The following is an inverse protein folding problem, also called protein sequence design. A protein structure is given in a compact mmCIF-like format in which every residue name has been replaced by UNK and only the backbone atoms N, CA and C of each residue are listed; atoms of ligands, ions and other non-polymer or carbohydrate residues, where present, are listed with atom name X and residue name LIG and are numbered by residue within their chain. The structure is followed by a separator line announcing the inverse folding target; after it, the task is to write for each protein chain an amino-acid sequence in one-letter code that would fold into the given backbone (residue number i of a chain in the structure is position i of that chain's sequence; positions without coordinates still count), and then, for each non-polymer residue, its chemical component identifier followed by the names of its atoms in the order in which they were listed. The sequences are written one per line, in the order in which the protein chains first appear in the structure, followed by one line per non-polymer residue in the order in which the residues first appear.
data_IF_614569240244
#
_entry.id   IF_614569240244
#
_cell.length_a   1.000
_cell.length_b   1.000
_cell.length_c   1.000
_cell.angle_alpha   90.00
_cell.angle_beta   90.00
_cell.angle_gamma   90.00
#
_symmetry.space_group_name_H-M   'P 1'
#
loop_
_entity.id
_entity.type
_entity.pdbx_description
1 polymer ?
#
# COMPACT_ATOMS: atom_id res chain seq x y z
N UNK A 1 -9.95 -9.49 30.39
CA UNK A 1 -10.68 -9.14 31.20
C UNK A 1 -12.33 -9.42 30.56
N UNK A 2 -13.08 -10.05 31.25
CA UNK A 2 -14.68 -10.22 31.16
C UNK A 2 -15.40 -8.82 30.71
N UNK A 3 -16.02 -9.19 29.45
CA UNK A 3 -17.29 -8.29 29.65
C UNK A 3 -16.71 -6.33 28.97
N UNK A 4 -15.71 -6.37 29.18
CA UNK A 4 -15.12 -5.00 28.75
C UNK A 4 -14.49 -4.47 27.60
N UNK A 5 -14.19 -3.66 27.03
CA UNK A 5 -13.70 -3.46 25.92
C UNK A 5 -12.01 -2.60 25.37
N UNK A 6 -11.77 -2.64 26.86
CA UNK A 6 -10.18 -2.51 26.89
C UNK A 6 -9.27 -3.43 26.93
N UNK A 7 -8.02 -3.29 26.69
CA UNK A 7 -7.14 -4.14 26.79
C UNK A 7 -5.65 -3.19 27.70
N UNK A 8 -4.83 -4.19 28.25
CA UNK A 8 -3.83 -3.53 28.67
C UNK A 8 -2.53 -4.57 28.39
N UNK A 9 -1.54 -4.22 28.16
CA UNK A 9 -0.32 -5.28 27.74
C UNK A 9 1.02 -4.26 28.33
N UNK A 10 1.88 -5.10 29.24
CA UNK A 10 2.91 -4.07 29.96
C UNK A 10 4.13 -5.29 29.13
N UNK A 11 5.06 -4.43 28.85
CA UNK A 11 6.59 -4.97 29.10
C UNK A 11 7.38 -5.27 30.17
N UNK A 12 8.60 -5.81 30.23
CA UNK A 12 8.92 -6.34 31.34
C UNK A 12 10.02 -4.82 31.64
N UNK A 13 9.51 -4.67 33.16
CA UNK A 13 10.35 -3.65 33.67
C UNK A 13 11.12 -3.71 35.05
N UNK A 14 11.43 -3.14 36.06
CA UNK A 14 12.24 -3.09 37.24
C UNK A 14 11.03 -3.20 38.40
N UNK A 15 9.73 -3.65 37.69
CA UNK A 15 8.44 -4.05 38.71
C UNK A 15 7.68 -5.81 38.02
N UNK A 16 8.20 -5.54 36.96
CA UNK A 16 7.40 -6.77 36.54
C UNK A 16 8.10 -7.58 35.26
N UNK A 17 8.92 -8.78 35.51
CA UNK A 17 9.98 -9.77 34.94
C UNK A 17 9.37 -10.02 33.89
N UNK A 18 7.84 -10.26 33.88
CA UNK A 18 6.61 -11.10 32.81
C UNK A 18 6.16 -9.95 31.88
N UNK A 19 6.27 -10.51 30.12
CA UNK A 19 5.52 -9.89 29.91
C UNK A 19 3.98 -10.35 29.84
N UNK A 20 3.13 -9.40 29.33
CA UNK A 20 1.91 -9.93 29.67
C UNK A 20 0.79 -9.37 28.65
N UNK A 21 -0.41 -9.41 28.34
CA UNK A 21 -1.00 -8.86 27.45
C UNK A 21 -2.56 -9.04 27.97
N UNK A 22 -3.32 -8.66 28.43
CA UNK A 22 -4.74 -8.95 29.15
C UNK A 22 -5.88 -7.99 27.56
N UNK A 23 -6.35 -8.92 27.56
CA UNK A 23 -7.36 -8.54 26.30
C UNK A 23 -9.04 -8.37 26.61
N UNK A 24 -9.82 -7.35 26.72
CA UNK A 24 -10.77 -7.06 26.72
C UNK A 24 -11.69 -8.06 26.18
N UNK A 25 -13.07 -8.46 26.38
CA UNK A 25 -13.67 -9.70 25.96
C UNK A 25 -15.20 -9.58 25.57
N UNK A 26 -15.16 -8.00 25.89
CA UNK A 26 -16.07 -7.28 24.95
C UNK A 26 -16.60 -7.75 23.37
N UNK A 27 -17.55 -7.81 23.12
CA UNK A 27 -17.84 -8.12 21.23
C UNK A 27 -17.16 -9.66 21.09
N UNK A 28 -16.40 -10.26 21.90
CA UNK A 28 -15.79 -11.39 21.55
C UNK A 28 -16.49 -12.42 20.86
N UNK A 29 -17.43 -12.58 20.91
CA UNK A 29 -18.33 -13.75 20.62
C UNK A 29 -17.89 -14.90 21.14
N UNK A 30 -18.41 -15.47 20.04
CA UNK A 30 -17.04 -17.32 19.88
C UNK A 30 -16.20 -17.72 18.86
N UNK A 31 -15.70 -15.90 18.18
CA UNK A 31 -14.94 -15.81 17.62
C UNK A 31 -14.20 -14.52 17.58
N UNK A 32 -13.01 -14.43 17.40
CA UNK A 32 -12.88 -13.19 16.82
C UNK A 32 -13.25 -12.68 15.25
N UNK A 33 -14.44 -11.60 14.85
CA UNK A 33 -14.63 -11.46 13.54
C UNK A 33 -14.21 -10.78 12.74
N UNK A 34 -13.55 -10.21 11.12
CA UNK A 34 -12.65 -9.43 10.58
C UNK A 34 -13.86 -7.87 10.93
N UNK A 35 -13.62 -6.78 10.54
CA UNK A 35 -13.66 -5.85 11.12
C UNK A 35 -14.12 -5.55 12.26
N UNK A 36 -14.19 -6.83 13.42
CA UNK A 36 -14.69 -6.40 14.50
C UNK A 36 -13.75 -5.66 15.67
N UNK A 37 -14.66 -4.41 16.47
CA UNK A 37 -13.98 -3.95 17.62
C UNK A 37 -12.73 -4.79 18.17
N UNK A 38 -13.12 -6.18 18.94
CA UNK A 38 -12.29 -7.17 19.56
C UNK A 38 -11.40 -7.53 18.98
N UNK A 39 -11.17 -8.03 17.79
CA UNK A 39 -9.92 -8.14 17.12
C UNK A 39 -9.06 -7.12 16.84
N UNK A 40 -9.45 -5.78 16.84
CA UNK A 40 -8.43 -4.82 16.69
C UNK A 40 -7.95 -5.13 18.59
N UNK A 41 -8.30 -4.86 19.23
CA UNK A 41 -7.97 -4.75 20.55
C UNK A 41 -7.08 -6.06 20.58
N UNK A 42 -7.75 -7.14 20.33
CA UNK A 42 -6.48 -8.51 20.14
C UNK A 42 -4.91 -7.72 19.93
N UNK A 43 -4.98 -7.15 18.25
CA UNK A 43 -4.08 -7.39 17.99
C UNK A 43 -3.45 -5.98 18.73
N UNK A 44 -3.79 -4.97 18.77
CA UNK A 44 -3.24 -4.21 19.65
C UNK A 44 -2.60 -4.48 20.84
N UNK A 45 -3.54 -5.09 21.97
CA UNK A 45 -2.25 -5.35 22.60
C UNK A 45 -1.36 -6.28 23.09
N UNK A 46 -1.83 -7.17 21.84
CA UNK A 46 -0.30 -8.44 21.17
C UNK A 46 0.37 -6.97 20.55
N UNK A 47 0.59 -6.15 20.24
CA UNK A 47 1.48 -5.49 19.58
C UNK A 47 2.37 -4.32 20.83
N UNK A 48 1.86 -3.67 21.85
CA UNK A 48 2.13 -3.76 23.04
C UNK A 48 2.74 -4.78 23.70
N UNK A 49 2.65 -6.14 23.92
CA UNK A 49 3.68 -7.10 24.16
C UNK A 49 4.84 -7.35 23.79
N UNK A 50 4.59 -6.80 22.07
CA UNK A 50 5.91 -6.54 21.41
C UNK A 50 6.34 -5.53 21.45
N UNK A 51 6.32 -4.62 22.47
CA UNK A 51 6.97 -3.58 22.47
C UNK A 51 6.74 -2.03 21.38
N UNK A 52 5.71 -2.28 20.94
CA UNK A 52 4.55 -1.37 20.27
C UNK A 52 4.24 -0.33 21.25
N UNK A 53 4.42 1.04 21.05
CA UNK A 53 3.64 2.06 21.69
C UNK A 53 2.63 2.41 20.66
N UNK A 54 1.57 3.07 21.42
CA UNK A 54 0.45 4.22 20.58
C UNK A 54 1.41 5.28 19.82
N UNK A 55 1.20 5.90 18.82
CA UNK A 55 1.87 6.42 17.65
C UNK A 55 2.16 8.06 18.58
N UNK A 56 1.20 8.76 19.23
CA UNK A 56 1.65 9.61 20.11
C UNK A 56 1.53 9.53 21.22
N UNK A 57 1.83 10.56 22.44
CA UNK A 57 1.43 10.59 23.98
C UNK A 57 0.29 10.62 24.23
N UNK A 58 -0.71 9.51 24.18
CA UNK A 58 -2.09 9.29 24.97
C UNK A 58 -1.79 8.01 25.18
N UNK A 59 -2.75 8.45 26.42
CA UNK A 59 -3.11 6.86 27.09
C UNK A 59 -4.97 6.74 27.63
N UNK A 60 -5.56 5.97 27.36
CA UNK A 60 -7.15 5.36 28.28
C UNK A 60 -8.03 6.74 26.96
N UNK A 61 -7.66 7.56 26.77
CA UNK A 61 -8.00 9.04 26.38
C UNK A 61 -7.29 9.66 25.35
N UNK A 62 -7.65 10.83 24.22
CA UNK A 62 -7.45 11.46 23.28
C UNK A 62 -8.67 12.01 22.56
N UNK A 63 -7.81 13.41 22.20
CA UNK A 63 -8.70 13.35 20.65
C UNK A 63 -7.56 13.76 19.52
N UNK A 64 -7.82 13.86 18.55
CA UNK A 64 -6.96 13.61 17.28
C UNK A 64 -6.26 14.91 17.11
N UNK A 65 -7.02 15.75 17.03
CA UNK A 65 -6.75 17.18 17.04
C UNK A 65 -5.97 17.99 18.13
N UNK A 66 -5.76 17.35 19.10
CA UNK A 66 -4.63 17.84 20.62
C UNK A 66 -3.55 16.79 20.96
N UNK A 67 -3.62 15.47 20.43
CA UNK A 67 -3.04 14.44 20.84
C UNK A 67 -2.27 13.12 19.36
N UNK A 68 -2.73 13.79 18.90
CA UNK A 68 -2.33 13.06 17.65
C UNK A 68 -0.70 14.02 17.15
N UNK A 69 0.35 12.90 17.48
CA UNK A 69 1.37 13.67 16.73
C UNK A 69 2.13 13.99 15.53
N UNK A 70 1.53 13.40 14.27
CA UNK A 70 1.34 13.32 13.68
C UNK A 70 0.24 12.87 12.51
N UNK A 71 -0.22 13.86 11.19
CA UNK A 71 -1.41 13.42 10.61
C UNK A 71 -1.91 12.21 10.23
N UNK A 72 -0.65 11.02 10.44
CA UNK A 72 -1.12 9.55 9.69
C UNK A 72 -1.45 8.82 11.14
N UNK A 73 -1.52 9.52 12.40
CA UNK A 73 -1.99 8.66 13.58
C UNK A 73 -3.51 8.73 13.86
N UNK A 74 -3.68 7.67 12.81
CA UNK A 74 -5.28 6.96 12.65
C UNK A 74 -4.67 5.24 12.77
N UNK A 75 -6.18 4.83 12.56
CA UNK A 75 -6.50 3.35 12.30
C UNK A 75 -6.31 3.37 10.55
N UNK A 76 -5.90 3.62 10.15
CA UNK A 76 -5.81 3.57 8.73
C UNK A 76 -4.33 3.44 8.26
N UNK A 77 -3.59 3.22 9.23
CA UNK A 77 -1.93 3.24 9.36
C UNK A 77 -1.64 2.72 10.56
N UNK A 78 -2.02 2.44 11.67
CA UNK A 78 -1.31 1.80 12.88
C UNK A 78 -2.61 1.28 13.09
N UNK A 79 -2.89 -0.08 13.97
CA UNK A 79 -3.76 -0.05 14.78
C UNK A 79 -3.49 -0.18 16.31
N UNK A 80 -2.15 0.38 17.01
CA UNK A 80 -2.17 1.00 17.76
C UNK A 80 -2.47 2.35 17.95
N UNK A 81 -3.07 3.06 16.69
CA UNK A 81 -4.45 4.62 17.06
C UNK A 81 -5.17 4.09 17.67
N UNK A 82 -5.61 5.80 18.80
CA UNK A 82 -7.37 5.52 19.32
C UNK A 82 -8.04 6.56 18.03
N UNK A 83 -7.26 6.65 16.99
CA UNK A 83 -8.31 7.89 15.95
C UNK A 83 -8.01 6.92 14.83
N UNK A 84 -9.51 7.31 14.83
CA UNK A 84 -10.62 6.81 13.39
C UNK A 84 -9.37 7.52 12.28
N UNK A 85 -9.89 6.52 10.98
CA UNK A 85 -9.24 6.37 9.60
C UNK A 85 -9.72 7.68 9.01
N UNK A 86 -10.95 8.49 8.75
CA UNK A 86 -11.34 9.48 8.78
C UNK A 86 -10.79 10.59 8.84
N UNK A 87 -9.89 10.46 10.09
CA UNK A 87 -9.06 11.86 10.63
C UNK A 87 -7.49 12.07 9.63
N UNK A 88 -7.55 11.23 8.81
CA UNK A 88 -7.47 11.13 7.20
C UNK A 88 -8.12 11.31 6.02
N UNK A 89 -7.20 12.24 5.03
CA UNK A 89 -8.58 12.33 3.93
C UNK A 89 -8.09 11.24 2.80
N UNK A 90 -8.84 10.28 2.30
CA UNK A 90 -9.21 9.37 1.29
C UNK A 90 -9.45 8.37 2.29
N UNK A 91 -10.03 8.08 3.36
CA UNK A 91 -9.95 7.17 4.28
C UNK A 91 -11.72 6.87 4.72
N UNK A 92 -12.05 5.87 4.60
CA UNK A 92 -13.27 5.50 5.35
C UNK A 92 -13.76 4.22 5.37
N UNK A 93 -13.49 3.60 6.33
CA UNK A 93 -13.58 2.12 6.63
C UNK A 93 -14.85 1.39 7.10
N UNK A 94 -15.87 2.97 7.21
CA UNK A 94 -17.37 2.39 7.21
C UNK A 94 -17.97 1.67 7.96
N UNK A 95 -16.78 2.46 9.45
CA UNK A 95 -16.90 2.03 10.86
C UNK A 95 -16.44 0.40 11.19
N UNK A 96 -15.71 0.20 10.26
CA UNK A 96 -15.07 -1.48 10.21
C UNK A 96 -13.74 -1.09 11.23
N UNK A 97 -13.00 -2.44 11.66
CA UNK A 97 -11.60 -1.69 12.26
C UNK A 97 -10.55 -2.43 11.17
N UNK A 98 -9.39 -2.32 11.55
CA UNK A 98 -8.40 -3.51 11.02
C UNK A 98 -8.08 -5.06 11.18
N UNK A 99 -8.28 -6.28 10.83
CA UNK A 99 -8.45 -7.43 11.60
C UNK A 99 -6.78 -7.94 11.23
N UNK A 100 -5.78 -7.14 11.18
CA UNK A 100 -4.46 -7.25 10.99
C UNK A 100 -3.81 -6.08 10.93
N UNK A 101 -2.35 -6.45 11.36
CA UNK A 101 -1.35 -5.24 11.52
C UNK A 101 -1.14 -4.21 10.27
N UNK A 102 -1.00 -3.29 10.45
CA UNK A 102 -1.20 -1.83 9.41
C UNK A 102 0.05 -1.47 9.48
N UNK A 103 0.13 -0.80 7.92
CA UNK A 103 1.37 -0.69 7.34
C UNK A 103 2.42 -0.15 8.45
N UNK A 104 2.02 1.03 9.80
CA UNK A 104 3.46 1.60 10.61
C UNK A 104 3.17 0.57 11.44
N UNK A 105 2.16 -0.63 11.58
CA UNK A 105 2.56 -1.28 12.85
C UNK A 105 3.57 -2.58 12.03
N UNK A 106 3.68 -2.81 10.91
CA UNK A 106 4.69 -3.58 10.36
C UNK A 106 5.98 -2.88 10.42
N UNK A 107 5.96 -2.10 9.90
CA UNK A 107 7.39 -0.95 9.72
C UNK A 107 8.11 -1.46 11.18
N UNK A 108 7.14 -0.74 12.16
CA UNK A 108 7.74 -0.81 13.62
C UNK A 108 7.96 -2.09 14.26
N UNK A 109 7.58 -2.98 14.14
CA UNK A 109 7.72 -4.49 14.21
C UNK A 109 8.74 -4.94 13.52
N UNK A 110 8.90 -4.62 12.14
CA UNK A 110 10.30 -5.01 11.47
C UNK A 110 11.74 -4.17 11.89
N UNK A 111 11.06 -2.69 12.27
CA UNK A 111 12.62 -2.09 13.06
C UNK A 111 13.35 -2.45 14.34
N UNK A 112 12.46 -3.22 14.60
CA UNK A 112 12.41 -4.07 16.72
C UNK A 112 13.17 -5.47 15.77
N UNK A 113 12.72 -6.54 15.46
CA UNK A 113 12.75 -7.65 15.22
C UNK A 113 13.36 -8.06 13.82
N UNK A 114 13.77 -7.03 12.59
CA UNK A 114 13.78 -7.60 11.19
C UNK A 114 12.44 -8.02 10.06
N UNK A 115 12.84 -7.71 9.09
CA UNK A 115 11.59 -8.25 8.34
C UNK A 115 11.82 -9.62 8.22
N UNK A 116 10.67 -10.59 7.93
CA UNK A 116 9.97 -11.81 7.91
C UNK A 116 10.29 -12.09 6.42
N UNK A 117 11.62 -12.62 5.75
CA UNK A 117 10.87 -13.04 4.49
C UNK A 117 10.55 -13.79 3.89
N UNK A 118 10.48 -14.91 5.19
CA UNK A 118 10.11 -16.01 4.87
C UNK A 118 8.48 -16.56 4.78
N UNK A 119 7.74 -15.19 4.85
CA UNK A 119 6.26 -15.68 5.16
C UNK A 119 5.96 -15.13 3.66
N UNK A 120 5.35 -16.39 3.16
CA UNK A 120 4.60 -15.93 1.55
C UNK A 120 5.25 -15.53 0.74
N UNK A 121 6.79 -16.60 0.69
CA UNK A 121 7.60 -15.69 -0.31
C UNK A 121 7.79 -17.09 -1.82
N UNK A 122 6.62 -16.48 -1.83
CA UNK A 122 6.16 -17.70 -3.01
C UNK A 122 4.82 -17.20 -3.51
N UNK A 123 4.20 -16.94 -5.09
CA UNK A 123 3.56 -16.74 -5.77
C UNK A 123 2.17 -16.84 -4.68
N UNK A 124 1.59 -15.71 -4.60
CA UNK A 124 0.48 -15.81 -3.32
C UNK A 124 -0.50 -14.58 -4.10
N UNK A 125 -1.87 -15.06 -3.88
CA UNK A 125 -3.26 -14.20 -4.26
C UNK A 125 -3.89 -13.87 -2.71
N UNK A 126 -4.23 -12.80 -2.80
CA UNK A 126 -4.55 -11.63 -1.64
C UNK A 126 -6.08 -11.49 -2.09
N UNK A 127 -7.12 -11.39 -1.39
CA UNK A 127 -8.46 -11.13 -1.57
C UNK A 127 -9.25 -12.37 -1.91
N UNK A 128 -9.94 -11.85 -3.22
CA UNK A 128 -10.83 -13.61 -3.35
C UNK A 128 -9.78 -14.36 -3.91
N UNK A 129 -9.98 -15.98 -4.25
CA UNK A 129 -9.23 -16.98 -4.45
C UNK A 129 -7.94 -16.81 -3.67
N UNK A 130 -8.14 -16.24 -2.92
CA UNK A 130 -6.46 -16.17 -2.09
C UNK A 130 -6.48 -17.62 -1.44
N UNK A 131 -4.76 -17.81 -1.19
CA UNK A 131 -4.11 -19.16 -1.07
C UNK A 131 -3.23 -18.54 0.40
N UNK A 132 -3.29 -17.58 0.79
CA UNK A 132 -2.52 -16.61 2.53
C UNK A 132 -2.84 -17.86 3.42
N UNK A 133 -3.58 -18.66 3.61
CA UNK A 133 -4.35 -19.17 4.64
C UNK A 133 -4.54 -18.19 5.61
N UNK A 134 -4.80 -16.97 5.86
CA UNK A 134 -5.33 -15.82 6.67
C UNK A 134 -6.39 -15.66 5.84
N UNK A 135 -7.57 -15.72 7.25
CA UNK A 135 -9.04 -15.06 7.10
C UNK A 135 -8.95 -13.75 6.71
N UNK A 136 -8.04 -12.75 7.69
CA UNK A 136 -7.68 -11.46 6.92
C UNK A 136 -7.49 -10.81 5.78
N UNK A 137 -6.78 -11.67 5.11
CA UNK A 137 -6.43 -11.72 3.70
C UNK A 137 -7.11 -12.20 2.67
N UNK A 138 -8.08 -12.95 3.09
CA UNK A 138 -9.30 -13.89 1.80
C UNK A 138 -10.54 -13.08 2.26
N UNK A 139 -10.96 -13.02 1.06
CA UNK A 139 -12.67 -12.71 0.55
C UNK A 139 -13.10 -13.91 0.29
N UNK A 140 -14.35 -13.78 0.61
CA UNK A 140 -15.44 -15.69 0.24
C UNK A 140 -16.85 -14.75 -0.65
N UNK A 141 -16.88 -13.55 -0.96
CA UNK A 141 -18.42 -12.75 -1.21
C UNK A 141 -18.03 -11.58 -1.46
N UNK A 142 -19.20 -10.83 -2.30
CA UNK A 142 -18.66 -9.62 -2.63
C UNK A 142 -19.39 -8.80 -1.68
N UNK A 143 -20.08 -9.18 -0.49
CA UNK A 143 -20.14 -8.48 0.49
C UNK A 143 -19.14 -8.51 1.87
N UNK A 144 -17.99 -9.42 1.33
CA UNK A 144 -16.78 -8.76 2.53
C UNK A 144 -16.19 -7.70 2.34
N UNK A 145 -15.62 -6.86 3.56
CA UNK A 145 -15.20 -5.79 3.63
C UNK A 145 -13.58 -6.00 3.99
N UNK A 146 -12.79 -5.83 3.03
CA UNK A 146 -11.25 -6.01 3.31
C UNK A 146 -10.63 -4.58 3.97
N UNK A 147 -9.98 -4.63 5.09
CA UNK A 147 -9.38 -3.57 5.88
C UNK A 147 -7.78 -4.46 6.71
N UNK A 148 -6.65 -4.70 5.61
CA UNK A 148 -5.45 -4.98 6.32
C UNK A 148 -4.41 -4.34 5.00
N UNK A 149 -3.20 -4.40 5.57
CA UNK A 149 -2.23 -4.38 4.93
C UNK A 149 -1.26 -5.49 4.50
N UNK A 150 -0.83 -5.52 2.63
CA UNK A 150 -0.02 -6.59 2.47
C UNK A 150 1.45 -6.95 2.93
N UNK A 151 1.90 -7.62 4.03
CA UNK A 151 3.34 -8.12 4.33
C UNK A 151 3.82 -9.16 2.87
N UNK A 152 4.56 -9.37 2.17
CA UNK A 152 4.37 -10.30 1.40
C UNK A 152 6.75 -10.49 1.10
N UNK A 153 7.07 -11.63 1.37
CA UNK A 153 8.75 -11.85 1.09
C UNK A 153 9.50 -11.87 -0.13
N UNK A 154 8.56 -12.28 -1.51
CA UNK A 154 8.19 -12.58 -2.49
C UNK A 154 8.09 -13.58 -3.11
N UNK A 155 7.69 -13.48 -4.59
CA UNK A 155 6.67 -14.30 -5.39
C UNK A 155 6.16 -13.36 -7.03
N UNK A 156 5.09 -14.43 -7.39
CA UNK A 156 4.54 -13.57 -8.34
C UNK A 156 3.49 -13.71 -7.71
N UNK A 157 2.90 -12.09 -7.11
CA UNK A 157 2.17 -11.96 -6.41
C UNK A 157 0.75 -11.52 -7.00
N UNK A 158 -0.38 -11.81 -6.63
CA UNK A 158 -1.45 -11.27 -7.42
C UNK A 158 -2.65 -10.18 -6.04
N UNK A 159 -3.32 -8.69 -6.49
CA UNK A 159 -4.43 -8.85 -5.59
C UNK A 159 -5.65 -8.54 -6.09
N UNK A 160 -5.93 -9.86 -6.35
CA UNK A 160 -7.70 -9.82 -6.78
C UNK A 160 -8.87 -9.40 -6.01
N UNK A 161 -9.76 -8.73 -6.33
CA UNK A 161 -10.51 -7.92 -6.08
C UNK A 161 -11.77 -8.26 -7.27
N UNK A 162 -11.67 -9.57 -8.01
CA UNK A 162 -12.32 -9.54 -8.85
C UNK A 162 -14.41 -9.95 -8.55
N UNK A 163 -14.94 -10.00 -7.49
CA UNK A 163 -15.69 -10.47 -7.29
C UNK A 163 -16.60 -9.33 -6.74
N UNK A 164 -15.75 -7.96 -7.05
CA UNK A 164 -16.46 -7.00 -6.55
C UNK A 164 -17.41 -6.24 -7.81
N UNK A 165 -18.37 -5.19 -7.32
CA UNK A 165 -18.88 -4.73 -8.75
C UNK A 165 -19.12 -3.06 -8.35
N UNK A 166 -18.55 -2.55 -7.39
CA UNK A 166 -17.48 -0.91 -6.84
C UNK A 166 -17.33 -0.70 -7.86
N UNK A 167 -16.91 0.55 -8.20
CA UNK A 167 -15.58 1.17 -8.80
C UNK A 167 -14.63 1.11 -7.92
N UNK A 168 -13.29 0.39 -8.25
CA UNK A 168 -12.10 0.24 -7.68
C UNK A 168 -11.24 1.45 -8.02
N UNK A 169 -9.87 1.53 -6.70
CA UNK A 169 -9.02 1.90 -7.14
C UNK A 169 -7.92 1.47 -6.46
N UNK A 170 -7.46 0.31 -7.12
CA UNK A 170 -5.79 -0.28 -6.83
C UNK A 170 -4.38 0.07 -7.41
N UNK A 171 -3.99 -0.03 -6.33
CA UNK A 171 -2.32 0.50 -6.82
C UNK A 171 -1.57 -0.36 -6.02
N UNK A 172 -0.75 -1.03 -7.13
CA UNK A 172 0.38 -2.09 -6.64
C UNK A 172 1.88 -1.41 -6.12
N UNK A 173 1.72 -0.31 -5.46
CA UNK A 173 3.25 0.23 -5.07
C UNK A 173 2.64 0.43 -4.03
N UNK A 174 4.50 -0.03 -4.00
CA UNK A 174 4.70 -0.39 -1.97
C UNK A 174 4.33 1.30 -1.14
N UNK A 175 3.77 1.04 0.20
CA UNK A 175 3.63 2.26 1.08
C UNK A 175 1.72 2.77 0.31
N UNK A 176 1.29 2.59 -0.58
CA UNK A 176 0.29 2.86 -0.97
C UNK A 176 -1.35 2.54 -0.58
N UNK A 177 -2.02 2.88 -1.23
CA UNK A 177 -3.43 2.34 -0.91
C UNK A 177 -4.27 2.45 -1.29
N UNK A 178 -5.20 1.59 -1.17
CA UNK A 178 -6.22 1.45 -2.54
C UNK A 178 -7.36 1.56 -1.83
N UNK A 179 -8.48 1.71 -3.00
CA UNK A 179 -9.75 1.82 -2.56
C UNK A 179 -10.87 0.50 -2.89
N UNK A 180 -10.88 -0.56 -2.05
CA UNK A 180 -11.59 -1.80 -2.40
C UNK A 180 -12.41 -2.39 -1.84
N UNK A 181 -13.48 -2.60 -3.00
CA UNK A 181 -15.12 -3.23 -2.66
C UNK A 181 -15.53 -1.56 -2.31
N UNK A 182 -16.34 -1.93 -0.99
CA UNK A 182 -17.33 -0.56 -0.76
C UNK A 182 -16.53 0.63 0.48
N UNK A 183 -15.43 0.32 0.42
CA UNK A 183 -14.27 1.08 1.19
C UNK A 183 -13.44 2.05 0.98
N UNK A 184 -12.79 3.28 1.79
CA UNK A 184 -11.81 3.83 0.75
C UNK A 184 -10.41 4.05 1.93
N UNK A 185 -9.24 3.91 1.30
CA UNK A 185 -8.30 4.01 1.57
C UNK A 185 -7.82 2.45 2.37
N UNK A 186 -8.45 1.50 2.40
CA UNK A 186 -8.57 0.10 3.28
C UNK A 186 -7.77 -0.96 2.99
N UNK A 187 -7.08 -1.34 1.70
CA UNK A 187 -6.30 -2.00 1.79
C UNK A 187 -4.85 -0.79 1.68
N UNK A 188 -3.62 -1.71 1.92
CA UNK A 188 -2.30 -1.29 1.33
C UNK A 188 -1.10 -1.94 1.68
N UNK A 189 -0.02 -1.87 0.79
CA UNK A 189 0.82 -2.29 0.91
C UNK A 189 2.52 -1.76 1.89
N UNK A 190 2.43 -3.09 2.20
CA UNK A 190 4.08 -2.87 3.28
C UNK A 190 5.01 -2.04 2.51
N UNK A 191 5.61 -1.27 3.06
CA UNK A 191 7.01 -0.85 2.64
C UNK A 191 7.93 -1.81 2.27
N UNK A 192 8.74 -2.24 1.12
CA UNK A 192 9.48 -3.17 0.78
C UNK A 192 9.07 -4.56 -0.01
N UNK A 193 7.92 -4.56 -0.10
CA UNK A 193 6.80 -5.58 -1.12
C UNK A 193 6.45 -5.15 -2.22
N UNK A 194 6.66 -6.15 -3.36
CA UNK A 194 6.62 -5.50 -4.58
C UNK A 194 5.15 -6.78 -4.79
N UNK A 195 4.19 -6.08 -5.32
CA UNK A 195 3.21 -6.89 -6.15
C UNK A 195 3.10 -6.68 -7.32
N UNK A 196 2.99 -8.18 -8.15
CA UNK A 196 3.46 -8.51 -9.12
C UNK A 196 1.81 -7.91 -10.17
N UNK A 197 0.82 -8.42 -9.54
CA UNK A 197 -0.81 -8.79 -10.64
C UNK A 197 -1.77 -8.46 -9.86
N UNK A 198 -2.94 -7.80 -10.59
CA UNK A 198 -4.01 -7.09 -9.79
C UNK A 198 -5.01 -7.54 -10.97
N UNK A 199 -6.56 -7.98 -10.21
CA UNK A 199 -7.70 -7.99 -10.91
C UNK A 199 -8.67 -7.20 -10.26
N UNK A 200 -9.06 -6.09 -11.41
CA UNK A 200 -10.48 -5.61 -10.71
C UNK A 200 -11.41 -6.43 -10.84
N UNK A 201 -13.26 -5.60 -10.42
CA UNK A 201 -14.11 -6.51 -10.57
C UNK A 201 -15.17 -6.34 -11.78
N UNK A 202 -16.39 -5.92 -11.81
CA UNK A 202 -17.23 -5.16 -12.54
C UNK A 202 -17.53 -3.68 -12.46
N UNK A 203 -17.30 -3.30 -11.85
CA UNK A 203 -17.28 -1.27 -11.80
C UNK A 203 -16.26 -1.20 -12.88
N UNK A 204 -16.30 0.15 -12.51
CA UNK A 204 -15.47 1.23 -13.44
C UNK A 204 -13.89 1.62 -12.44
N UNK A 205 -13.14 0.48 -13.22
CA UNK A 205 -11.79 0.30 -12.22
C UNK A 205 -10.31 0.78 -12.61
N UNK A 206 -9.86 1.72 -11.56
CA UNK A 206 -8.67 2.07 -11.71
C UNK A 206 -7.63 1.76 -10.98
N UNK A 207 -6.50 0.68 -11.92
CA UNK A 207 -5.84 -0.04 -12.11
C UNK A 207 -4.51 0.66 -11.76
N UNK A 208 -3.50 0.58 -11.22
CA UNK A 208 -1.98 1.32 -11.07
C UNK A 208 -1.42 0.34 -10.44
N UNK A 209 -0.11 -0.61 -12.12
CA UNK A 209 0.86 -0.83 -11.83
C UNK A 209 1.92 -0.38 -11.21
N UNK A 210 3.04 -0.69 -11.04
CA UNK A 210 4.38 -0.65 -10.20
C UNK A 210 5.69 -0.10 -10.96
N UNK A 211 7.30 -0.18 -10.32
CA UNK A 211 7.96 -0.35 -11.51
C UNK A 211 8.54 -1.61 -12.06
N UNK A 212 8.07 -2.85 -11.84
CA UNK A 212 8.19 -4.15 -12.08
C UNK A 212 7.12 -4.29 -13.22
N UNK A 213 7.17 -5.19 -13.86
CA UNK A 213 6.79 -6.06 -15.19
C UNK A 213 4.85 -6.20 -14.24
N UNK A 214 4.04 -5.87 -14.87
CA UNK A 214 2.79 -6.41 -14.32
C UNK A 214 1.78 -7.22 -15.29
N UNK A 215 1.05 -7.85 -14.21
CA UNK A 215 0.05 -7.94 -15.68
C UNK A 215 -1.70 -7.78 -14.89
N UNK A 216 -2.26 -7.14 -15.42
CA UNK A 216 -3.35 -6.18 -15.08
C UNK A 216 -4.87 -6.57 -15.86
N UNK A 217 -5.43 -7.33 -14.99
CA UNK A 217 -7.17 -7.74 -15.34
C UNK A 217 -8.07 -6.27 -15.04
N UNK A 218 -8.48 -5.63 -15.94
CA UNK A 218 -9.46 -4.82 -15.56
C UNK A 218 -11.05 -5.09 -14.98
N UNK A 219 -11.11 -6.20 -15.94
CA UNK A 219 -12.15 -7.04 -15.38
C UNK A 219 -13.66 -6.35 -16.62
N UNK A 220 -14.62 -6.31 -15.89
CA UNK A 220 -15.37 -5.13 -16.67
C UNK A 220 -16.43 -4.19 -16.27
N UNK A 221 -16.36 -3.35 -17.03
CA UNK A 221 -16.57 -1.91 -16.91
C UNK A 221 -15.52 -1.10 -17.93
N UNK A 222 -15.79 0.26 -17.88
CA UNK A 222 -14.52 1.13 -18.89
C UNK A 222 -13.44 1.35 -17.89
N UNK A 223 -12.62 1.15 -17.58
CA UNK A 223 -11.45 0.77 -16.56
C UNK A 223 -10.29 1.44 -17.24
N UNK A 224 -9.72 2.29 -16.26
CA UNK A 224 -8.04 3.07 -16.54
C UNK A 224 -7.09 2.54 -16.00
N UNK A 225 -6.60 1.69 -17.14
CA UNK A 225 -5.40 0.84 -16.65
C UNK A 225 -3.86 1.63 -16.88
N UNK A 226 -2.88 1.44 -15.50
CA UNK A 226 -1.94 2.30 -15.87
C UNK A 226 -0.70 1.26 -15.78
N UNK A 227 0.02 0.43 -16.81
CA UNK A 227 1.44 -0.12 -16.64
C UNK A 227 2.14 0.33 -15.63
N UNK A 228 3.00 1.80 -15.57
CA UNK A 228 3.94 2.11 -15.09
C UNK A 228 5.10 1.90 -15.64
N UNK A 229 6.34 1.31 -14.58
CA UNK A 229 7.65 0.83 -15.54
C UNK A 229 7.84 -0.80 -15.20
N UNK A 230 8.51 -1.43 -16.73
CA UNK A 230 8.28 -2.86 -16.70
C UNK A 230 7.87 -2.96 -18.33
N UNK A 231 7.41 -4.57 -18.20
CA UNK A 231 6.75 -5.30 -19.39
C UNK A 231 5.31 -5.17 -19.10
N UNK A 232 4.23 -4.84 -19.37
CA UNK A 232 3.58 -4.91 -18.57
C UNK A 232 2.36 -6.02 -19.50
N UNK A 233 1.32 -6.73 -19.30
CA UNK A 233 0.64 -7.28 -19.71
C UNK A 233 -0.64 -7.00 -19.50
N UNK A 234 -1.58 -6.24 -19.92
CA UNK A 234 -2.92 -5.88 -20.16
C UNK A 234 -4.09 -6.81 -20.54
N UNK A 235 -4.74 -7.68 -19.77
CA UNK A 235 -5.69 -8.45 -20.24
C UNK A 235 -6.85 -8.89 -20.29
N UNK A 236 -7.78 -9.22 -21.53
CA UNK A 236 -8.98 -9.71 -21.65
C UNK A 236 -9.45 -10.79 -21.65
N UNK A 237 -10.56 -11.13 -20.66
CA UNK A 237 -10.73 -12.77 -20.74
C UNK A 237 -11.84 -12.74 -20.87
N UNK A 238 -12.61 -11.74 -21.17
CA UNK A 238 -14.56 -12.36 -21.56
C UNK A 238 -14.55 -10.58 -22.54
N UNK A 239 -15.43 -10.83 -23.68
CA UNK A 239 -16.01 -9.69 -24.88
C UNK A 239 -16.67 -8.41 -23.89
N UNK A 240 -16.94 -8.60 -22.49
CA UNK A 240 -17.88 -8.01 -21.60
C UNK A 240 -16.65 -7.25 -21.16
N UNK A 241 -15.55 -7.28 -21.31
CA UNK A 241 -14.16 -7.06 -20.42
C UNK A 241 -14.03 -5.37 -20.78
N UNK A 242 -14.15 -5.25 -22.22
CA UNK A 242 -13.85 -4.13 -22.35
C UNK A 242 -14.82 -3.74 -24.26
N UNK A 243 -16.12 -3.62 -23.93
CA UNK A 243 -17.46 -3.14 -25.08
C UNK A 243 -16.81 -2.18 -25.80
N UNK A 244 -17.49 -1.79 -26.89
CA UNK A 244 -18.08 -0.60 -27.49
C UNK A 244 -18.21 0.84 -27.03
N UNK A 245 -18.89 0.55 -25.91
CA UNK A 245 -19.73 1.50 -25.21
C UNK A 245 -19.18 2.00 -24.35
N UNK A 246 -18.51 0.46 -23.85
CA UNK A 246 -17.67 1.26 -22.20
C UNK A 246 -16.16 0.34 -22.15
N UNK A 247 -15.39 0.87 -23.22
CA UNK A 247 -14.17 0.33 -24.01
C UNK A 247 -12.84 0.48 -22.77
N UNK A 248 -12.58 0.26 -22.10
CA UNK A 248 -11.17 0.20 -21.38
C UNK A 248 -10.03 1.16 -21.94
N UNK A 249 -9.02 2.32 -21.09
CA UNK A 249 -8.30 2.74 -21.59
C UNK A 249 -7.08 2.61 -20.66
N UNK A 250 -6.06 2.24 -21.49
CA UNK A 250 -4.73 1.99 -21.11
C UNK A 250 -4.26 3.40 -21.02
N UNK A 251 -3.53 3.79 -19.76
CA UNK A 251 -2.97 5.34 -19.49
C UNK A 251 -1.74 5.68 -20.00
N UNK A 252 -0.71 4.62 -20.29
CA UNK A 252 1.02 4.75 -20.62
C UNK A 252 1.28 3.54 -21.33
N UNK A 253 0.73 3.20 -22.23
CA UNK A 253 0.68 1.90 -23.51
C UNK A 253 2.15 2.45 -24.07
N UNK A 254 3.00 1.32 -23.78
CA UNK A 254 4.67 1.53 -24.82
C UNK A 254 4.52 0.48 -25.37
N UNK A 255 4.46 0.52 -26.81
CA UNK A 255 4.22 -0.34 -28.19
C UNK A 255 6.13 -1.10 -28.15
N UNK A 256 6.05 -2.59 -27.91
CA UNK A 256 7.61 -3.44 -28.23
C UNK A 256 8.05 -3.74 -26.77
N UNK A 257 7.02 -3.25 -25.56
CA UNK A 257 7.22 -3.42 -24.10
C UNK A 257 6.05 -3.96 -23.74
N UNK A 258 4.90 -3.53 -23.77
CA UNK A 258 3.89 -3.45 -23.35
C UNK A 258 2.73 -4.82 -24.72
N UNK A 259 1.95 -5.57 -23.83
CA UNK A 259 1.65 -6.28 -24.73
C UNK A 259 0.02 -6.49 -23.99
N UNK A 260 -1.25 -6.97 -25.21
CA UNK A 260 -2.57 -6.97 -24.88
C UNK A 260 -2.53 -8.45 -25.13
N UNK A 261 -3.07 -9.16 -23.48
CA UNK A 261 -3.31 -10.77 -23.65
C UNK A 261 -4.79 -10.56 -24.39
N UNK A 262 -5.31 -11.01 -25.05
CA UNK A 262 -6.66 -11.27 -25.74
C UNK A 262 -7.06 -12.74 -26.21
N UNK A 263 -6.15 -13.57 -25.85
CA UNK A 263 -5.86 -15.18 -26.21
C UNK A 263 -7.13 -15.83 -25.27
N UNK A 264 -7.42 -15.40 -24.20
CA UNK A 264 -8.78 -15.95 -23.71
C UNK A 264 -10.36 -15.51 -24.39
N UNK A 265 -10.38 -14.60 -25.35
CA UNK A 265 -11.59 -14.54 -26.19
C UNK A 265 -11.78 -15.78 -27.24
N UNK A 266 -10.28 -16.26 -27.84
CA UNK A 266 -10.60 -16.91 -28.92
C UNK A 266 -11.15 -18.48 -28.45
N UNK A 267 -10.78 -18.83 -26.92
CA UNK A 267 -11.42 -20.00 -26.34
C UNK A 267 -12.63 -20.28 -26.14
N UNK A 268 -12.73 -21.50 -27.38
CA UNK A 268 -14.46 -22.27 -27.57
C UNK A 268 -14.78 -21.71 -29.04
N UNK A 269 -14.36 -20.41 -29.99
CA UNK A 269 -14.04 -19.61 -30.90
C UNK A 269 -13.49 -20.99 -31.76
N UNK A 270 -13.90 -20.54 -33.37
CA UNK A 270 -13.26 -21.28 -34.17
C UNK A 270 -12.82 -20.24 -34.50
N UNK A 271 -11.85 -19.25 -34.50
CA UNK A 271 -11.38 -17.99 -34.95
C UNK A 271 -9.63 -18.82 -34.41
N UNK A 272 -8.58 -18.89 -35.67
CA UNK A 272 -7.64 -19.60 -35.26
C UNK A 272 -6.33 -18.15 -35.32
N UNK A 273 -6.67 -17.10 -35.67
CA UNK A 273 -5.67 -15.96 -35.86
C UNK A 273 -6.24 -14.50 -35.85
N UNK A 274 -5.75 -13.75 -35.24
CA UNK A 274 -5.90 -12.08 -35.98
C UNK A 274 -5.86 -11.74 -37.24
N UNK A 275 -6.68 -11.45 -38.05
CA UNK A 275 -6.69 -11.02 -39.12
C UNK A 275 -6.46 -9.55 -39.13
N UNK A 276 -5.51 -8.38 -39.49
CA UNK A 276 -5.41 -7.03 -39.31
C UNK A 276 -5.79 -6.65 -40.14
N UNK A 277 -7.12 -5.46 -40.32
CA UNK A 277 -7.23 -4.96 -41.61
C UNK A 277 -7.82 -2.98 -41.46
N UNK A 278 -7.72 -2.37 -42.77
CA UNK A 278 -7.77 -1.39 -42.29
C UNK A 278 -9.31 -1.10 -41.65
N UNK A 279 -10.64 -2.14 -41.70
CA UNK A 279 -12.06 -1.57 -41.41
C UNK A 279 -12.43 -3.30 -41.36
N UNK A 280 -13.38 -2.61 -40.72
CA UNK A 280 -14.17 -4.55 -40.25
C UNK A 280 -15.27 -4.91 -40.79
N UNK A 281 -14.90 -6.14 -41.73
CA UNK A 281 -15.69 -5.85 -43.05
C UNK A 281 -16.99 -7.42 -43.09
N UNK A 282 -16.62 -7.88 -41.54
CA UNK A 282 -17.49 -9.10 -41.34
C UNK A 282 -17.04 -10.51 -41.65
N UNK A 283 -15.68 -10.20 -41.07
CA UNK A 283 -15.13 -11.32 -40.96
C UNK A 283 -14.86 -11.73 -39.63
N UNK A 284 -15.37 -13.23 -38.96
CA UNK A 284 -14.88 -13.56 -37.45
C UNK A 284 -13.24 -13.37 -37.01
N UNK A 285 -12.62 -13.12 -35.86
CA UNK A 285 -11.29 -12.35 -36.13
C UNK A 285 -10.55 -11.59 -36.32
N UNK A 286 -11.70 -10.42 -37.26
CA UNK A 286 -10.77 -9.18 -37.91
C UNK A 286 -10.21 -8.44 -36.51
N UNK A 287 -9.25 -7.42 -36.68
CA UNK A 287 -8.34 -6.83 -35.80
C UNK A 287 -8.21 -5.01 -36.69
N UNK A 288 -8.81 -4.21 -36.27
CA UNK A 288 -8.38 -2.70 -36.67
C UNK A 288 -7.45 -2.13 -35.77
N UNK A 289 -6.66 -1.50 -36.00
CA UNK A 289 -5.87 -1.07 -35.36
C UNK A 289 -5.79 0.51 -35.88
N UNK A 290 -6.00 1.44 -34.94
CA UNK A 290 -5.95 2.83 -35.03
C UNK A 290 -5.29 3.68 -34.07
N UNK A 291 -4.07 4.86 -34.63
CA UNK A 291 -3.24 5.81 -34.17
C UNK A 291 -3.53 6.82 -34.47
N UNK A 292 -3.66 7.95 -33.64
CA UNK A 292 -3.79 9.98 -33.67
C UNK A 292 -2.89 10.27 -33.77
N UNK A 293 -1.63 10.88 -34.23
CA UNK A 293 -0.79 11.50 -34.09
C UNK A 293 -0.75 12.68 -33.16
N UNK A 294 -1.99 13.08 -33.45
CA UNK A 294 -2.40 14.28 -33.07
C UNK A 294 -2.89 14.52 -31.26
N UNK A 295 -2.84 13.69 -30.90
CA UNK A 295 -3.94 13.14 -29.70
C UNK A 295 -3.14 12.26 -29.03
N UNK A 296 -2.22 11.13 -29.63
CA UNK A 296 -1.76 10.10 -28.90
C UNK A 296 -2.28 8.85 -28.61
N UNK A 297 -3.72 9.04 -29.36
CA UNK A 297 -4.46 8.11 -28.82
C UNK A 297 -4.65 6.67 -29.64
N UNK A 298 -3.85 5.55 -29.46
CA UNK A 298 -4.20 4.25 -29.97
C UNK A 298 -5.46 3.62 -29.84
N UNK A 299 -5.84 2.42 -30.53
CA UNK A 299 -7.00 2.03 -30.12
C UNK A 299 -7.01 0.17 -31.08
N UNK A 300 -7.47 -1.06 -30.13
CA UNK A 300 -7.33 -2.26 -31.04
C UNK A 300 -9.28 -2.38 -30.96
N UNK A 301 -9.74 -2.46 -31.97
CA UNK A 301 -11.18 -3.18 -32.38
C UNK A 301 -11.21 -4.26 -32.83
N UNK A 302 -12.07 -5.55 -32.49
CA UNK A 302 -12.10 -6.45 -32.55
C UNK A 302 -13.23 -7.52 -33.27
N UNK A 303 -13.80 -8.09 -34.15
CA UNK A 303 -14.88 -8.27 -34.34
C UNK A 303 -14.84 -9.94 -34.67
N UNK A 304 -15.57 -10.35 -33.71
CA UNK A 304 -15.52 -11.55 -32.79
C UNK A 304 -16.57 -12.76 -33.55
N UNK A 305 -17.54 -11.92 -33.74
CA UNK A 305 -19.05 -12.67 -34.05
C UNK A 305 -19.07 -12.36 -35.85
N UNK A 306 -17.94 -11.72 -36.50
CA UNK A 306 -17.73 -11.83 -37.86
C UNK A 306 -19.39 -10.58 -38.75
N UNK A 307 -19.47 -9.73 -37.68
CA UNK A 307 -21.30 -8.90 -37.75
C UNK A 307 -20.76 -7.20 -38.53
N UNK A 308 -19.36 -6.92 -38.47
CA UNK A 308 -18.81 -6.06 -39.21
C UNK A 308 -18.30 -4.97 -38.24
N UNK A 309 -19.31 -5.20 -37.05
CA UNK A 309 -18.76 -4.06 -35.45
C UNK A 309 -17.59 -4.83 -34.80
N UNK A 310 -17.06 -3.89 -34.26
CA UNK A 310 -16.31 -4.14 -32.54
C UNK A 310 -17.31 -5.07 -31.83
N UNK A 311 -16.89 -6.14 -31.35
CA UNK A 311 -17.52 -7.06 -30.27
C UNK A 311 -16.45 -6.75 -29.19
N UNK A 312 -15.17 -6.05 -28.98
CA UNK A 312 -14.45 -5.73 -27.79
C UNK A 312 -13.88 -4.34 -28.65
N UNK A 313 -13.79 -3.42 -27.81
CA UNK A 313 -12.85 -1.75 -28.05
C UNK A 313 -11.41 -1.55 -26.85
N UNK A 314 -10.44 -1.92 -27.28
CA UNK A 314 -9.39 -1.55 -26.24
C UNK A 314 -8.55 -0.46 -26.59
N UNK A 315 -8.44 0.55 -25.69
CA UNK A 315 -7.98 2.48 -26.34
C UNK A 315 -6.70 2.42 -25.16
N UNK A 316 -6.02 3.01 -26.27
CA UNK A 316 -4.70 3.34 -25.29
C UNK A 316 -4.21 5.03 -25.37
N UNK A 317 -3.18 5.26 -24.07
CA UNK A 317 -2.77 6.44 -24.67
C UNK A 317 -1.06 5.81 -25.45
N UNK A 318 -0.42 6.10 -26.07
CA UNK A 318 0.13 5.25 -26.81
C UNK A 318 -0.25 4.33 -28.08
N UNK A 319 0.76 4.19 -29.09
CA UNK A 319 0.31 3.40 -30.09
C UNK A 319 0.28 1.94 -30.00
N UNK A 320 -0.60 1.17 -30.36
CA UNK A 320 -0.78 0.03 -30.50
C UNK A 320 -0.59 -1.07 -31.58
N UNK A 321 0.62 -1.79 -31.94
CA UNK A 321 1.26 -2.70 -32.80
C UNK A 321 0.45 -3.61 -32.78
N UNK A 322 0.09 -4.47 -34.28
CA UNK A 322 -0.35 -5.94 -34.57
C UNK A 322 0.91 -7.41 -33.52
N UNK A 323 1.90 -6.63 -33.34
CA UNK A 323 2.97 -7.56 -32.45
C UNK A 323 2.71 -7.77 -31.03
N UNK A 324 2.00 -6.17 -30.51
CA UNK A 324 2.25 -6.22 -28.61
C UNK A 324 0.51 -7.46 -28.74
N UNK A 325 -0.37 -7.46 -29.71
CA UNK A 325 -1.26 -7.74 -29.39
C UNK A 325 -1.42 -9.60 -29.50
N UNK A 326 -1.26 -10.21 -28.20
CA UNK A 326 -1.17 -11.77 -28.07
C UNK A 326 -2.65 -12.30 -27.73
N UNK A 327 -2.66 -12.75 -28.77
CA UNK A 327 -3.60 -14.12 -29.32
C UNK A 327 -3.76 -15.78 -29.11
N UNK A 328 -2.90 -16.37 -28.10
CA UNK A 328 -2.56 -17.63 -28.06
C UNK A 328 -1.85 -18.30 -29.58
N UNK A 329 -1.25 -17.59 -30.22
CA UNK A 329 -0.35 -17.87 -31.50
C UNK A 329 0.73 -16.80 -31.30
N UNK A 330 1.80 -17.38 -30.91
CA UNK A 330 3.21 -16.49 -31.25
C UNK A 330 3.63 -16.39 -32.16
N UNK A 331 4.13 -15.32 -32.38
CA UNK A 331 4.23 -14.77 -34.02
C UNK A 331 4.93 -15.99 -34.46
N UNK A 332 5.04 -16.70 -35.32
CA UNK A 332 5.98 -17.43 -36.21
C UNK A 332 7.00 -16.70 -36.22
N UNK A 333 8.17 -16.61 -35.18
CA UNK A 333 9.81 -16.74 -35.63
C UNK A 333 9.71 -17.42 -36.41
N UNK A 334 9.95 -17.30 -38.00
CA UNK A 334 10.73 -17.71 -39.28
C UNK A 334 11.83 -17.34 -39.67
N UNK A 335 12.82 -16.71 -38.24
CA UNK A 335 14.12 -16.53 -38.91
C UNK A 335 14.76 -17.63 -37.08
N UNK A 336 15.15 -18.37 -38.09
CA UNK A 336 16.28 -19.40 -37.26
C UNK A 336 17.55 -18.17 -36.76
N UNK A 337 17.52 -18.49 -35.26
CA UNK A 337 18.37 -17.95 -34.67
C UNK A 337 19.75 -17.77 -35.33
N UNK A 338 20.54 -17.14 -36.11
CA UNK A 338 22.12 -17.42 -37.02
C UNK A 338 22.87 -17.61 -35.43
N UNK A 339 23.23 -18.84 -35.19
CA UNK A 339 24.77 -19.15 -34.19
C UNK A 339 25.42 -17.99 -34.02
N UNK A 340 25.64 -17.61 -32.75
CA UNK A 340 26.47 -16.87 -32.49
C UNK A 340 28.28 -16.71 -33.38
N UNK A 341 28.72 -16.22 -34.44
CA UNK A 341 29.85 -16.90 -35.12
C UNK A 341 30.67 -16.09 -33.39
N UNK A 342 31.50 -17.18 -33.53
CA UNK A 342 32.75 -17.59 -32.28
C UNK A 342 32.88 -15.63 -31.78
N UNK A 343 33.23 -15.50 -31.51
CA UNK A 343 34.55 -13.85 -30.86
C UNK A 343 35.25 -14.38 -30.93
N UNK A 344 36.62 -13.80 -32.09
CA UNK A 344 37.24 -13.72 -32.14
C UNK A 344 38.24 -12.84 -30.52
N UNK A 345 38.62 -13.41 -29.70
CA UNK A 345 39.23 -13.07 -28.33
C UNK A 345 40.42 -12.38 -29.20
N UNK A 346 40.71 -11.08 -28.33
CA UNK A 346 41.80 -10.13 -29.06
C UNK A 346 42.73 -10.91 -28.02
N UNK A 347 44.03 -10.95 -28.72
CA UNK A 347 45.05 -11.35 -27.89
C UNK A 347 45.48 -10.68 -27.04
N UNK A 348 46.40 -10.66 -25.66
CA UNK A 348 46.78 -9.70 -24.89
C UNK A 348 48.08 -9.49 -25.14
N UNK A 349 48.41 -8.42 -25.44
CA UNK A 349 49.17 -7.19 -25.56
C UNK A 349 50.34 -7.26 -24.44
N UNK A 350 51.18 -7.70 -24.94
CA UNK A 350 52.68 -7.42 -23.65
C UNK A 350 52.75 -6.21 -23.07
N UNK A 351 53.21 -6.35 -22.24
CA UNK A 351 53.58 -4.74 -21.59
C UNK A 351 54.53 -4.34 -21.98
N UNK A 352 54.45 -2.96 -22.14
CA UNK A 352 55.60 -1.96 -22.49
C UNK A 352 55.89 -1.58 -21.24
N UNK A 353 57.80 -1.95 -21.18
CA UNK A 353 58.52 -0.90 -20.79
C UNK A 353 58.33 0.50 -20.13
N UNK A 354 58.43 0.42 -18.37
CA UNK A 354 58.12 2.03 -17.68
C UNK A 354 59.57 2.39 -17.87
N UNK A 355 59.17 3.87 -18.24
CA UNK A 355 59.84 5.26 -18.46
C UNK A 355 59.26 5.89 -17.40
N UNK A 356 60.54 6.64 -16.77
CA UNK A 356 60.40 7.00 -15.26
C UNK A 356 60.17 8.75 -15.73
N UNK A 357 59.70 9.04 -14.79
CA UNK A 357 59.20 10.91 -15.12
C UNK A 357 60.42 11.61 -14.10
N UNK A 358 61.12 12.26 -15.14
CA UNK A 358 62.53 13.86 -14.35
C UNK A 358 61.72 14.78 -13.75
N UNK A 359 62.22 15.03 -12.39
CA UNK A 359 61.94 15.87 -12.01
C UNK A 359 61.68 17.24 -11.93
N UNK A 360 60.33 17.98 -11.86
CA UNK A 360 60.09 19.69 -12.55
C UNK A 360 60.30 20.30 -11.10
N UNK A 361 60.82 21.16 -11.79
CA UNK A 361 61.10 22.71 -11.07
C UNK A 361 59.67 23.17 -9.92
N UNK A 362 60.33 23.85 -8.79
CA UNK A 362 59.75 24.06 -7.79
C UNK A 362 58.99 25.97 -8.22
N UNK A 363 58.03 26.03 -8.93
CA UNK A 363 56.80 27.52 -8.52
C UNK A 363 57.02 28.24 -7.67
N UNK A 364 57.21 29.49 -7.85
CA UNK A 364 57.22 30.56 -6.73
C UNK A 364 56.30 31.10 -5.74
N UNK A 365 56.56 31.33 -4.66
CA UNK A 365 55.42 31.17 -3.73
C UNK A 365 54.74 32.32 -3.81
N UNK A 366 53.78 32.70 -3.80
CA UNK A 366 52.74 34.44 -3.45
C UNK A 366 52.05 34.07 -2.18
N UNK A 367 52.80 35.13 -1.57
CA UNK A 367 52.35 35.59 0.14
C UNK A 367 51.21 36.34 0.02
N UNK A 368 50.54 36.13 0.60
CA UNK A 368 49.05 37.11 1.04
C UNK A 368 49.70 38.75 2.15
N UNK A 369 48.77 39.64 1.48
CA UNK A 369 49.33 41.43 2.17
C UNK A 369 47.77 41.24 2.90
N UNK A 370 47.61 42.21 3.89
CA UNK A 370 47.39 42.36 4.95
C UNK A 370 45.83 42.87 4.88
N UNK A 371 44.44 43.00 5.92
CA UNK A 371 43.77 43.36 6.04
C UNK A 371 43.81 44.66 6.84
N UNK A 372 43.32 46.14 6.38
CA UNK A 372 42.88 47.15 7.17
C UNK A 372 41.70 47.06 7.50
N UNK A 373 41.11 47.55 8.50
CA UNK A 373 40.29 47.52 9.21
C UNK A 373 39.27 49.04 9.02
N UNK A 374 38.10 49.02 8.76
CA UNK A 374 37.47 50.10 8.89
C UNK A 374 36.57 50.29 10.15
N UNK A 375 36.49 51.39 10.80
CA UNK A 375 35.63 51.72 12.43
C UNK A 375 34.58 52.08 11.95
N UNK A 376 33.93 52.38 13.12
CA UNK A 376 32.32 53.23 13.34
C UNK A 376 31.04 52.36 13.34
N UNK A 377 30.20 52.26 15.00
CA UNK A 377 29.56 52.49 15.87
C UNK A 377 28.87 53.91 14.99
N UNK A 378 27.51 53.85 15.47
CA UNK A 378 26.39 53.38 16.26
C UNK A 378 25.24 54.31 15.79
N UNK A 379 23.56 54.37 16.25
CA UNK A 379 22.64 53.89 15.75
C UNK A 379 21.68 54.91 15.49
N UNK A 380 20.31 54.41 15.26
CA UNK A 380 19.28 54.88 14.75
C UNK A 380 18.52 54.58 13.86
N UNK A 381 16.91 54.40 13.45
CA UNK A 381 15.73 54.50 14.13
C UNK A 381 14.43 53.79 13.59
N UNK A 382 13.25 53.01 14.38
CA UNK A 382 12.51 53.47 13.99
C UNK A 382 11.82 53.61 12.77
N UNK A 383 11.24 52.43 12.09
CA UNK A 383 9.48 52.78 11.15
C UNK A 383 9.11 51.31 11.59
N UNK A 384 7.25 51.29 11.32
CA UNK A 384 6.70 50.55 12.15
C UNK A 384 6.55 49.02 10.81
N UNK A 385 6.19 47.63 11.54
CA UNK A 385 4.96 46.69 10.82
C UNK A 385 3.81 47.40 10.52
N UNK A 386 2.87 46.32 9.28
CA UNK A 386 1.53 46.75 9.59
C UNK A 386 0.53 45.85 10.33
N UNK A 387 -0.38 46.83 10.72
CA UNK A 387 -1.44 46.06 11.34
C UNK A 387 -2.03 45.11 10.77
N UNK A 388 -2.91 44.18 11.21
CA UNK A 388 -4.74 43.44 10.53
C UNK A 388 -5.79 44.35 10.97
N UNK A 389 -6.71 44.11 10.11
CA UNK A 389 -7.94 44.53 10.14
C UNK A 389 -9.18 44.05 11.14
N UNK A 390 -10.04 44.45 12.07
CA UNK A 390 -11.03 43.77 12.73
C UNK A 390 -12.13 43.55 11.79
N UNK A 391 -12.76 42.39 11.69
CA UNK A 391 -13.69 41.56 11.55
C UNK A 391 -15.05 42.14 12.57
N UNK A 392 -15.55 42.42 12.16
CA UNK A 392 -17.25 43.30 13.15
C UNK A 392 -18.13 41.97 13.24
N UNK A 393 -18.46 41.71 14.48
CA UNK A 393 -19.71 40.32 14.71
C UNK A 393 -20.90 41.17 15.04
N UNK A 394 -21.68 41.22 14.76
CA UNK A 394 -23.53 41.56 14.91
C UNK A 394 -24.23 40.43 15.63
N UNK A 395 -24.87 41.37 16.56
CA UNK A 395 -25.52 40.23 17.57
C UNK A 395 -26.97 40.68 17.07
N UNK A 396 -27.80 39.72 17.02
CA UNK A 396 -29.71 40.20 17.13
C UNK A 396 -30.07 38.89 17.94
N UNK A 397 -31.52 38.78 18.39
CA UNK A 397 -31.74 38.17 19.45
C UNK A 397 -33.05 37.57 19.64
N UNK A 398 -33.04 36.36 20.09
CA UNK A 398 -34.20 35.93 21.22
C UNK A 398 -35.45 35.27 20.21
N UNK A 399 -35.93 34.00 21.08
CA UNK A 399 -35.88 33.36 22.34
C UNK A 399 -36.65 31.91 22.32
N UNK A 400 -35.99 31.13 23.55
CA UNK A 400 -36.88 29.81 23.82
C UNK A 400 -38.13 29.43 23.53
N UNK A 401 -37.97 28.10 23.56
CA UNK A 401 -38.21 27.45 25.19
C UNK A 401 -38.30 25.79 25.57
N UNK A 402 -37.48 25.79 26.83
CA UNK A 402 -38.22 24.47 27.84
C UNK A 402 -37.97 23.36 27.43
N UNK A 403 -37.49 22.27 28.36
CA UNK A 403 -37.01 21.31 29.14
C UNK A 403 -37.80 19.99 28.72
N UNK A 404 -37.79 18.85 28.76
CA UNK A 404 -37.90 18.26 30.52
C UNK A 404 -36.84 17.35 30.43
N UNK A 405 -35.97 17.06 31.43
CA UNK A 405 -35.21 15.58 32.61
C UNK A 405 -35.98 14.43 32.08
N UNK A 406 -34.63 13.54 32.08
CA UNK A 406 -35.12 12.52 33.42
C UNK A 406 -33.91 11.62 34.13
N UNK A 407 -33.61 11.91 35.62
CA UNK A 407 -34.01 11.01 36.45
C UNK A 407 -33.01 10.05 36.78
N UNK A 408 -32.36 9.69 37.85
CA UNK A 408 -31.81 9.06 38.73
C UNK A 408 -32.11 7.80 38.56
N UNK A 409 -31.63 6.61 38.37
CA UNK A 409 -32.16 5.22 39.37
C UNK A 409 -30.99 4.27 39.80
N UNK A 410 -31.07 4.03 40.78
CA UNK A 410 -30.50 3.64 42.13
C UNK A 410 -30.99 1.72 41.51
N UNK A 411 -30.45 0.60 41.71
CA UNK A 411 -30.16 -0.67 42.55
C UNK A 411 -29.48 -1.51 42.53
N UNK A 412 -29.08 -2.34 43.62
CA UNK A 412 -28.52 -3.48 44.36
C UNK A 412 -27.55 -3.95 44.07
N UNK A 413 -26.41 -3.55 45.42
CA UNK A 413 -25.95 -4.96 45.75
C UNK A 413 -26.30 -6.17 45.51
N UNK A 414 -25.52 -6.61 44.96
CA UNK A 414 -25.81 -8.43 44.95
C UNK A 414 -24.58 -9.12 45.38
N UNK A 415 -24.30 -9.63 46.63
CA UNK A 415 -22.95 -10.71 47.27
C UNK A 415 -22.79 -11.86 45.89
N UNK A 416 -21.35 -11.97 45.61
CA UNK A 416 -20.99 -13.30 45.19
C UNK A 416 -20.16 -13.48 45.99
N UNK A 417 -20.65 -15.17 46.24
CA UNK A 417 -20.01 -15.77 47.24
C UNK A 417 -18.85 -16.71 46.20
N UNK A 418 -18.05 -16.99 46.36
CA UNK A 418 -16.75 -17.90 46.64
C UNK A 418 -17.21 -19.34 45.82
N UNK A 419 -15.94 -19.07 44.47
CA UNK A 419 -15.37 -20.77 44.43
C UNK A 419 -14.33 -20.64 43.86
N UNK A 420 -13.48 -21.31 44.67
CA UNK A 420 -12.26 -22.03 44.11
C UNK A 420 -11.80 -23.23 43.38
N UNK A 421 -11.20 -23.30 41.65
CA UNK A 421 -10.80 -24.53 41.79
C UNK A 421 -9.29 -24.16 40.98
N UNK A 422 -8.89 -25.51 41.58
CA UNK A 422 -7.17 -25.18 41.31
C UNK A 422 -7.27 -25.84 39.86
N UNK A 423 -6.08 -25.63 39.34
CA UNK A 423 -5.35 -26.52 38.00
C UNK A 423 -3.25 -25.86 38.18
N UNK A 424 -2.68 -27.04 37.57
CA UNK A 424 -1.32 -27.08 38.39
C UNK A 424 -0.15 -26.38 37.57
N UNK A 425 0.90 -26.40 38.06
CA UNK A 425 2.24 -25.72 38.06
C UNK A 425 3.24 -26.31 36.68
N UNK A 426 3.60 -25.50 36.03
CA UNK A 426 5.29 -25.64 35.12
C UNK A 426 6.22 -24.86 35.59
N UNK A 427 7.28 -26.23 35.63
CA UNK A 427 8.94 -25.47 36.38
C UNK A 427 9.57 -24.70 35.07
N UNK A 428 10.30 -23.94 35.50
CA UNK A 428 10.62 -22.81 34.56
C UNK A 428 11.60 -23.11 33.75
N UNK A 429 11.99 -22.07 32.80
CA UNK A 429 13.18 -22.18 31.24
C UNK A 429 13.68 -20.93 31.96
N UNK A 430 15.32 -21.20 31.55
CA UNK A 430 16.54 -20.16 32.01
C UNK A 430 16.27 -18.83 31.82
N UNK A 431 16.60 -18.31 33.23
CA UNK A 431 16.57 -16.49 33.43
C UNK A 431 18.20 -16.36 32.18
N UNK A 432 17.72 -15.24 31.70
CA UNK A 432 18.97 -14.12 31.01
C UNK A 432 18.70 -13.02 31.75
N UNK A 433 19.02 -12.49 32.76
CA UNK A 433 19.61 -10.86 33.25
C UNK A 433 19.83 -10.19 31.92
N UNK A 434 18.94 -9.21 31.73
CA UNK A 434 19.31 -7.88 31.06
C UNK A 434 18.80 -6.85 32.19
N UNK A 435 19.76 -5.96 32.52
CA UNK A 435 19.85 -5.10 33.62
C UNK A 435 19.12 -3.69 33.17
N UNK A 436 18.56 -2.86 34.42
CA UNK A 436 17.97 -1.59 33.78
C UNK A 436 18.82 -0.49 33.93
N UNK A 437 18.56 0.01 32.91
CA UNK A 437 19.02 1.75 32.56
C UNK A 437 18.27 2.48 31.33
N UNK A 438 17.91 3.76 32.18
CA UNK A 438 17.41 4.58 31.20
C UNK A 438 16.32 4.62 30.30
N UNK A 439 14.72 4.50 30.62
CA UNK A 439 13.83 4.76 29.60
C UNK A 439 13.99 6.24 28.71
N UNK A 440 14.38 6.02 27.51
CA UNK A 440 14.34 6.80 26.18
C UNK A 440 13.24 6.64 24.78
N UNK A 441 11.94 6.79 24.59
CA UNK A 441 11.35 6.61 23.86
C UNK A 441 11.84 7.71 22.65
N UNK A 442 11.94 7.14 21.73
CA UNK A 442 12.52 7.38 19.86
C UNK A 442 11.23 8.08 19.44
N UNK A 443 11.29 9.24 19.14
CA UNK A 443 10.41 9.65 18.06
C UNK A 443 11.42 9.47 16.36
N UNK A 444 10.82 8.25 15.96
CA UNK A 444 11.61 8.26 14.81
C UNK A 444 10.99 8.44 13.43
N UNK A 445 11.71 9.66 13.38
CA UNK A 445 11.73 10.23 11.90
C UNK A 445 12.01 10.17 11.28
N UNK A 446 11.83 9.49 9.66
CA UNK A 446 12.66 9.31 8.55
C UNK A 446 12.81 10.81 7.81
N UNK A 447 13.93 11.38 7.76
CA UNK A 447 14.16 12.39 6.88
C UNK A 447 13.62 12.15 5.45
N UNK A 448 12.30 12.42 5.24
CA UNK A 448 11.79 13.04 4.11
C UNK A 448 10.61 13.82 4.23
N UNK A 449 10.04 14.47 3.16
CA UNK A 449 8.99 15.43 4.20
C UNK A 449 7.40 15.01 4.01
N UNK A 450 7.50 13.39 3.99
CA UNK A 450 6.34 12.77 4.25
C UNK A 450 6.45 11.72 5.55
N UNK A 451 7.80 11.85 6.22
CA UNK A 451 7.82 10.95 7.50
C UNK A 451 6.95 10.14 8.44
N UNK A 452 7.49 8.69 8.18
CA UNK A 452 6.77 7.82 9.44
C UNK A 452 7.44 8.14 10.46
N UNK A 453 6.49 8.38 12.06
CA UNK A 453 6.39 8.37 13.02
C UNK A 453 5.82 6.96 13.62
N UNK A 454 6.48 5.56 13.82
CA UNK A 454 5.93 4.87 14.53
C UNK A 454 6.81 4.98 16.17
N UNK A 455 6.50 4.79 16.93
CA UNK A 455 6.59 4.56 18.62
C UNK A 455 6.82 3.45 18.57
N UNK A 456 8.42 3.02 18.88
CA UNK A 456 9.11 1.89 19.66
C UNK A 456 9.77 1.96 20.50
N UNK A 457 10.10 0.99 21.84
CA UNK A 457 10.91 0.90 23.14
C UNK A 457 12.56 0.46 22.12
N UNK A 458 13.38 1.55 22.03
CA UNK A 458 14.71 1.93 21.80
C UNK A 458 15.41 1.32 22.81
N UNK A 459 16.22 -0.26 22.03
CA UNK A 459 17.62 -0.54 23.14
C UNK A 459 18.21 -0.50 22.65
N UNK A 460 19.80 0.06 22.56
CA UNK A 460 21.25 -0.13 21.88
C UNK A 460 21.33 -1.22 22.24
N UNK A 461 21.56 -2.28 21.13
CA UNK A 461 22.51 -3.47 21.83
C UNK A 461 23.92 -2.81 21.84
N UNK A 462 24.50 -2.98 22.79
CA UNK A 462 26.41 -2.61 23.14
C UNK A 462 26.19 -4.33 23.48
N UNK A 463 27.20 -5.16 22.70
CA UNK A 463 27.87 -6.19 23.02
C UNK A 463 26.92 -7.15 23.02
#
# INVERSE_FOLDING_TARGET
MPGTNNGVASLPNRYLRNTFANIGTADAGTNPRQGGFFRQVLIHETGHAIGLEHPGKYDGSGTYATHAEYAGDTRARSVMSYFSERNQPGHDFNSLHPSAPMMDDIAAAQRLYGANTNTRNTDTTYGFNSNTNRDALSLKTANDNPVFCVWDGGGDDTMDFSGFSQDQKINLNAESFSDVGALKGNVSIARGVTLENAAGGTGNDALIGNHVANRLTGGGGADRLRGGGGADTFVYDHTSDSTPDNPDVILDFESGVDRLDVSALFKGTNIKALTFGERLTGQPGQAVLNYDEGSGEGSLALDLTGNGKADVLIKSIGRINADDVYHGVSPSVDTEPEKPKPDTRPEPEKPKPDTRPEPEKPKPDTRPEPQKPNPDSRPDSCRPKPKPKPRTVSCESKPEPCAPTPASCVISTINAREHQANAPSMKPAYDVEAGADQRRSTLISASDQWAFTARAWGGTVHG
#
